data_IF_319592613456
#
_entry.id   IF_319592613456
#
_cell.length_a   1.000
_cell.length_b   1.000
_cell.length_c   1.000
_cell.angle_alpha   90.00
_cell.angle_beta   90.00
_cell.angle_gamma   90.00
#
_symmetry.space_group_name_H-M   'P 1'
#
loop_
_entity.id
_entity.type
_entity.pdbx_description
1 polymer ?
#
# COMPACT_ATOMS: atom_id res chain seq x y z
N UNK A 1 9.77 13.58 4.81
CA UNK A 1 10.55 12.39 4.79
C UNK A 1 10.32 11.62 5.55
N UNK A 2 11.22 11.43 6.45
CA UNK A 2 10.98 10.60 7.95
C UNK A 2 9.49 10.13 8.03
N UNK A 3 8.48 10.90 7.89
CA UNK A 3 7.08 10.59 8.31
C UNK A 3 6.41 9.79 6.84
N UNK A 4 6.74 9.85 6.09
CA UNK A 4 6.37 9.44 4.50
C UNK A 4 6.79 7.86 4.67
N UNK A 5 8.51 7.67 5.15
CA UNK A 5 9.16 6.67 4.88
C UNK A 5 8.46 5.35 6.16
N UNK A 6 8.21 6.50 7.22
CA UNK A 6 7.70 5.31 8.41
C UNK A 6 6.52 5.28 7.83
N UNK A 7 5.25 5.66 7.29
CA UNK A 7 4.39 5.54 7.37
C UNK A 7 4.05 4.14 6.09
N UNK A 8 5.20 4.22 5.00
CA UNK A 8 5.11 3.10 3.65
C UNK A 8 5.59 1.92 4.60
N UNK A 9 6.73 2.44 5.78
CA UNK A 9 7.51 1.42 6.46
C UNK A 9 6.16 0.33 6.34
N UNK A 10 5.54 0.89 7.89
CA UNK A 10 3.85 0.42 8.38
C UNK A 10 2.85 -0.40 7.69
N UNK A 11 2.89 0.54 6.18
CA UNK A 11 2.20 -0.28 5.20
C UNK A 11 2.37 -1.82 4.70
N UNK A 12 3.70 -1.57 4.48
CA UNK A 12 4.89 -2.90 4.29
C UNK A 12 4.73 -4.00 5.39
N UNK A 13 4.89 -3.55 6.48
CA UNK A 13 4.32 -4.62 7.16
C UNK A 13 3.37 -4.79 7.81
N UNK A 14 2.10 -4.13 7.61
CA UNK A 14 0.82 -4.77 7.59
C UNK A 14 0.58 -5.71 6.18
N UNK A 15 1.21 -5.69 4.79
CA UNK A 15 0.76 -6.42 4.16
C UNK A 15 1.32 -7.66 4.10
N UNK A 16 2.23 -7.76 4.46
CA UNK A 16 3.47 -9.16 5.21
C UNK A 16 2.78 -9.96 5.99
N UNK A 17 1.97 -9.06 6.88
CA UNK A 17 1.32 -10.05 8.07
C UNK A 17 0.29 -10.49 7.71
N UNK A 18 -0.44 -9.74 6.73
CA UNK A 18 -1.93 -9.83 5.70
C UNK A 18 -1.31 -11.81 5.22
N UNK A 19 -0.01 -11.11 4.09
CA UNK A 19 0.12 -12.63 3.37
C UNK A 19 0.25 -13.89 4.42
N UNK A 20 0.87 -13.35 5.51
CA UNK A 20 1.66 -14.57 5.78
C UNK A 20 0.42 -15.52 6.86
N UNK A 21 -0.17 -14.40 7.36
CA UNK A 21 -1.13 -14.88 8.86
C UNK A 21 -2.89 -15.24 7.66
N UNK A 22 -3.12 -14.24 6.72
CA UNK A 22 -4.25 -14.22 6.38
C UNK A 22 -5.52 -13.19 7.15
N UNK A 23 -4.48 -12.77 7.91
CA UNK A 23 -5.41 -11.92 9.10
C UNK A 23 -4.88 -11.03 9.23
N UNK A 24 -5.82 -10.23 9.15
CA UNK A 24 -5.70 -8.39 9.36
C UNK A 24 -6.39 -7.23 8.31
N UNK A 25 -6.19 -6.15 9.08
CA UNK A 25 -7.32 -5.09 8.47
C UNK A 25 -6.31 -4.13 8.04
N UNK A 26 -5.61 -3.45 7.21
CA UNK A 26 -5.37 -1.82 6.73
C UNK A 26 -6.45 -1.15 6.91
N UNK A 27 -6.06 0.19 7.74
CA UNK A 27 -7.27 0.82 7.75
C UNK A 27 -7.09 2.12 6.58
N UNK A 28 -8.36 2.25 6.24
CA UNK A 28 -8.59 3.25 5.46
C UNK A 28 -7.97 4.63 5.65
N UNK A 29 -7.83 5.22 6.87
CA UNK A 29 -6.92 5.95 7.25
C UNK A 29 -5.40 6.22 6.79
N UNK A 30 -4.71 4.90 6.57
CA UNK A 30 -3.34 4.90 6.31
C UNK A 30 -3.18 5.20 4.69
N UNK A 31 -4.47 4.71 3.92
CA UNK A 31 -3.61 5.15 2.41
C UNK A 31 -3.73 6.83 2.47
N UNK A 32 -4.70 7.66 3.06
CA UNK A 32 -5.09 8.99 2.69
C UNK A 32 -3.91 9.21 3.20
N UNK A 33 -3.11 9.09 4.81
CA UNK A 33 -2.14 9.93 5.56
C UNK A 33 -0.85 9.76 4.54
N UNK A 34 -0.38 8.40 4.14
CA UNK A 34 0.03 8.43 2.87
C UNK A 34 0.12 9.25 1.51
N UNK A 35 -1.15 9.29 1.27
CA UNK A 35 -1.62 10.20 -0.12
C UNK A 35 -1.39 11.48 0.44
N UNK A 36 -1.64 12.11 1.59
CA UNK A 36 -1.38 13.80 1.72
C UNK A 36 0.16 13.98 1.93
N UNK A 37 0.39 12.60 2.47
CA UNK A 37 2.16 13.41 2.78
C UNK A 37 3.02 13.08 1.23
N UNK A 38 2.66 12.12 0.03
CA UNK A 38 2.75 12.14 -0.96
C UNK A 38 2.62 13.98 -1.72
N UNK A 39 1.16 14.40 -1.57
CA UNK A 39 1.10 15.34 -2.20
C UNK A 39 1.74 16.90 -1.51
N UNK A 40 2.12 16.70 -0.27
CA UNK A 40 3.06 17.51 0.55
C UNK A 40 4.29 17.70 0.33
N UNK A 41 5.10 16.41 -0.02
CA UNK A 41 6.02 16.41 -1.13
C UNK A 41 6.21 16.63 -2.77
N UNK A 42 5.17 17.09 -3.51
CA UNK A 42 4.96 17.26 -4.61
C UNK A 42 5.36 15.58 -5.51
N UNK A 43 5.18 14.78 -4.65
CA UNK A 43 5.22 13.50 -5.17
C UNK A 43 3.72 12.86 -5.86
N UNK A 44 3.55 13.77 -6.74
CA UNK A 44 2.05 13.17 -7.54
C UNK A 44 2.26 12.12 -7.89
N UNK A 45 2.96 11.24 -8.65
CA UNK A 45 2.95 9.75 -9.74
C UNK A 45 3.15 8.81 -8.05
N UNK A 46 3.73 8.97 -7.05
CA UNK A 46 3.42 8.45 -5.61
C UNK A 46 2.05 8.26 -5.23
N UNK A 47 1.42 9.09 -5.38
CA UNK A 47 -0.09 9.42 -4.54
C UNK A 47 -0.72 9.03 -5.33
N UNK A 48 -0.44 8.88 -6.83
CA UNK A 48 -1.65 8.04 -7.78
C UNK A 48 -1.39 6.68 -7.47
N UNK A 49 -0.45 6.06 -7.12
CA UNK A 49 0.38 4.73 -6.87
C UNK A 49 -0.65 4.41 -5.82
N UNK A 50 -0.64 5.32 -4.89
CA UNK A 50 -1.47 4.74 -3.27
C UNK A 50 -3.23 4.86 -3.74
N UNK A 51 -3.26 5.45 -4.55
CA UNK A 51 -4.58 5.43 -4.93
C UNK A 51 -5.18 4.04 -5.54
N UNK A 52 -4.60 3.68 -6.58
CA UNK A 52 -4.45 2.26 -7.32
C UNK A 52 -4.42 0.89 -5.84
N UNK A 53 -3.47 1.43 -4.93
CA UNK A 53 -3.51 0.67 -3.90
C UNK A 53 -4.49 0.58 -3.03
N UNK A 54 -5.33 1.16 -3.17
CA UNK A 54 -6.52 1.23 -1.75
C UNK A 54 -7.79 1.04 -2.42
N UNK A 55 -7.31 1.10 -4.15
CA UNK A 55 -8.36 0.71 -4.93
C UNK A 55 -8.24 -1.03 -5.14
N UNK A 56 -7.50 -1.66 -5.17
CA UNK A 56 -6.91 -2.84 -5.51
C UNK A 56 -7.22 -3.75 -3.75
N UNK A 57 -7.05 -3.20 -2.57
CA UNK A 57 -7.34 -3.78 -1.11
C UNK A 57 -8.92 -3.34 -1.41
N UNK A 58 -9.66 -2.75 -1.69
CA UNK A 58 -10.64 -2.44 -1.54
C UNK A 58 -11.86 -3.56 -2.38
N UNK A 59 -11.03 -3.77 -3.50
CA UNK A 59 -11.49 -5.17 -4.31
C UNK A 59 -11.28 -6.22 -3.60
N UNK A 60 -10.01 -6.69 -3.33
CA UNK A 60 -9.42 -7.74 -2.32
C UNK A 60 -10.49 -8.10 -1.17
N UNK A 61 -10.70 -6.96 -0.56
CA UNK A 61 -11.81 -7.00 0.65
C UNK A 61 -13.09 -7.86 0.56
N UNK A 62 -13.84 -8.13 -1.06
CA UNK A 62 -14.56 -8.70 -1.11
C UNK A 62 -14.07 -10.31 -1.63
N UNK A 63 -12.83 -10.52 -1.74
CA UNK A 63 -12.76 -11.30 -2.45
C UNK A 63 -13.03 -12.73 -0.70
N UNK A 64 -13.75 -13.80 -1.04
CA UNK A 64 -13.88 -14.83 0.38
C UNK A 64 -12.64 -15.93 -0.26
N UNK A 65 -12.80 -16.47 0.77
CA UNK A 65 -11.67 -17.79 0.95
C UNK A 65 -11.48 -18.89 0.05
N UNK A 66 -12.12 -18.75 -0.86
CA UNK A 66 -12.08 -19.55 -2.21
C UNK A 66 -10.92 -18.90 -3.58
N UNK A 67 -10.64 -17.74 -3.60
CA UNK A 67 -10.16 -16.49 -4.39
C UNK A 67 -8.71 -16.71 -3.75
N UNK A 68 -7.59 -17.31 -2.71
CA UNK A 68 -6.48 -16.83 -1.82
C UNK A 68 -5.71 -16.82 -3.58
N UNK A 69 -5.55 -16.99 -4.29
CA UNK A 69 -5.00 -16.82 -5.12
C UNK A 69 -4.65 -15.36 -5.94
N UNK A 70 -5.91 -14.72 -5.79
CA UNK A 70 -6.11 -13.61 -6.29
C UNK A 70 -5.79 -12.18 -5.42
N UNK A 71 -6.13 -12.97 -3.98
CA UNK A 71 -5.91 -12.07 -3.27
C UNK A 71 -4.12 -12.09 -2.75
N UNK A 72 -3.35 -12.99 -2.93
CA UNK A 72 -1.70 -13.28 -3.11
C UNK A 72 -1.26 -12.18 -4.48
N UNK A 73 -1.71 -12.30 -5.46
CA UNK A 73 -1.49 -11.18 -6.40
C UNK A 73 -2.00 -9.84 -6.26
N UNK A 74 -2.94 -9.79 -5.89
CA UNK A 74 -3.41 -8.36 -5.23
C UNK A 74 -2.26 -7.36 -4.20
N UNK A 75 -2.01 -8.37 -3.48
CA UNK A 75 -0.93 -8.14 -2.34
C UNK A 75 0.44 -7.77 -2.64
N UNK A 76 0.90 -8.56 -4.01
CA UNK A 76 2.10 -8.31 -4.72
C UNK A 76 2.23 -7.25 -5.38
N UNK A 77 1.37 -6.58 -6.07
CA UNK A 77 0.86 -5.46 -6.65
C UNK A 77 1.01 -4.65 -5.86
N UNK A 78 0.44 -4.53 -4.60
CA UNK A 78 0.61 -3.19 -3.42
C UNK A 78 1.86 -2.92 -3.13
N UNK A 79 2.81 -4.12 -2.95
CA UNK A 79 4.46 -4.55 -2.26
C UNK A 79 5.06 -3.71 -3.48
N UNK A 80 4.81 -4.11 -5.16
CA UNK A 80 5.22 -3.25 -6.16
C UNK A 80 5.41 -2.21 -6.31
N UNK A 81 4.12 -1.68 -5.64
CA UNK A 81 3.41 0.04 -5.76
C UNK A 81 4.72 0.59 -4.55
N UNK A 82 4.54 0.27 -3.41
CA UNK A 82 5.30 0.83 -2.23
C UNK A 82 6.71 0.83 -2.80
N UNK A 83 7.83 -0.08 -3.56
CA UNK A 83 9.08 0.05 -3.99
C UNK A 83 9.17 1.25 -5.27
N UNK A 84 7.99 1.10 -6.01
CA UNK A 84 8.09 2.61 -6.75
C UNK A 84 8.28 3.83 -5.73
N UNK A 85 7.20 3.86 -4.81
CA UNK A 85 7.63 5.01 -3.96
C UNK A 85 8.47 5.21 -3.11
N UNK A 86 9.02 4.14 -2.89
CA UNK A 86 10.49 4.26 -2.05
C UNK A 86 11.35 4.52 -3.23
N UNK A 87 11.71 3.92 -3.92
CA UNK A 87 12.40 4.71 -5.54
C UNK A 87 12.33 5.74 -5.81
N UNK A 88 11.13 6.32 -5.75
CA UNK A 88 11.19 7.88 -5.96
C UNK A 88 11.16 8.87 -4.74
N UNK A 89 11.02 8.41 -3.72
CA UNK A 89 12.30 9.21 -2.23
C UNK A 89 13.37 8.91 -2.34
N UNK A 90 13.79 7.86 -2.76
CA UNK A 90 15.63 7.79 -2.62
C UNK A 90 16.39 9.36 -3.86
N UNK A 91 15.19 9.47 -5.12
CA UNK A 91 15.66 10.51 -5.75
C UNK A 91 15.57 12.10 -5.56
N UNK A 92 14.70 12.12 -4.34
CA UNK A 92 14.85 13.32 -3.48
C UNK A 92 15.78 13.52 -2.75
#
# INVERSE_FOLDING_TARGET
MIELMRLIDELEEVLDEMLVSGAGTVPLSFFQDIKRECEKYGLSYAATQVLIIEEERNKARFLHKEETNKLTEAFCKLQEYIQVIKAEMLHL
#
